data_IF_070332332999
#
_entry.id   IF_070332332999
#
_cell.length_a   1.000
_cell.length_b   1.000
_cell.length_c   1.000
_cell.angle_alpha   90.00
_cell.angle_beta   90.00
_cell.angle_gamma   90.00
#
_symmetry.space_group_name_H-M   'P 1'
#
loop_
_entity.id
_entity.type
_entity.pdbx_description
1 polymer ?
#
# COMPACT_ATOMS: atom_id res chain seq x y z
N UNK A 1 -10.80 -0.15 -25.69
CA UNK A 1 -9.53 -0.63 -25.55
C UNK A 1 -8.57 -0.11 -25.44
N UNK A 2 -7.83 0.41 -26.80
CA UNK A 2 -6.46 0.86 -26.90
C UNK A 2 -6.11 2.46 -26.01
N UNK A 3 -7.59 2.88 -25.89
CA UNK A 3 -7.64 4.62 -25.25
C UNK A 3 -7.18 4.69 -23.92
N UNK A 4 -7.20 3.11 -23.20
CA UNK A 4 -7.47 3.32 -21.53
C UNK A 4 -5.86 2.91 -21.20
N UNK A 5 -5.07 2.23 -22.35
CA UNK A 5 -4.05 1.31 -22.16
C UNK A 5 -3.18 2.61 -21.93
N UNK A 6 -3.21 3.21 -23.04
CA UNK A 6 -1.69 3.89 -23.09
C UNK A 6 -1.31 5.62 -21.74
N UNK A 7 -2.52 5.72 -21.22
CA UNK A 7 -2.68 6.55 -19.70
C UNK A 7 -1.75 5.74 -19.25
N UNK A 8 -2.52 4.20 -18.47
CA UNK A 8 -2.22 3.45 -17.44
C UNK A 8 -0.05 3.42 -17.65
N UNK A 9 -0.01 2.93 -18.90
CA UNK A 9 1.34 2.70 -18.79
C UNK A 9 2.25 3.77 -18.41
N UNK A 10 1.55 5.22 -18.92
CA UNK A 10 2.32 6.42 -18.72
C UNK A 10 2.55 6.31 -17.18
N UNK A 11 1.34 6.11 -16.23
CA UNK A 11 1.31 6.33 -14.84
C UNK A 11 2.08 4.90 -14.14
N UNK A 12 2.69 4.34 -14.92
CA UNK A 12 3.60 3.02 -14.39
C UNK A 12 4.87 3.75 -14.21
N UNK A 13 5.58 4.43 -15.35
CA UNK A 13 6.99 5.03 -14.72
C UNK A 13 6.92 5.97 -13.15
N UNK A 14 6.07 7.37 -13.15
CA UNK A 14 6.37 7.53 -11.88
C UNK A 14 5.89 6.76 -10.84
N UNK A 15 5.11 5.69 -10.79
CA UNK A 15 5.16 4.21 -9.48
C UNK A 15 5.53 3.98 -9.44
N UNK A 16 6.72 3.62 -10.58
CA UNK A 16 7.82 2.78 -10.51
C UNK A 16 9.24 3.94 -9.57
N UNK A 17 9.41 4.67 -10.06
CA UNK A 17 9.90 5.74 -9.45
C UNK A 17 9.77 5.95 -8.19
N UNK A 18 8.18 5.59 -7.75
CA UNK A 18 7.90 5.92 -6.51
C UNK A 18 8.42 5.01 -5.41
N UNK A 19 7.74 3.42 -6.03
CA UNK A 19 8.03 2.02 -5.35
C UNK A 19 9.66 2.19 -5.24
N UNK A 20 10.24 2.18 -5.98
CA UNK A 20 11.92 1.96 -5.80
C UNK A 20 12.56 3.30 -4.72
N UNK A 21 11.93 4.39 -4.82
CA UNK A 21 12.15 5.51 -3.64
C UNK A 21 11.86 4.77 -2.30
N UNK A 22 10.66 4.91 -2.38
CA UNK A 22 10.44 4.26 -0.97
C UNK A 22 10.76 2.77 -0.47
N UNK A 23 11.36 2.25 -1.65
CA UNK A 23 11.88 0.93 -1.44
C UNK A 23 13.51 0.96 -0.50
N UNK A 24 14.42 2.25 -1.45
CA UNK A 24 15.51 2.68 -1.10
C UNK A 24 15.15 3.61 0.30
N UNK A 25 14.33 3.94 0.40
CA UNK A 25 14.33 4.99 1.54
C UNK A 25 14.50 3.84 3.36
N UNK A 26 13.06 3.10 2.95
CA UNK A 26 12.99 2.08 4.01
C UNK A 26 14.07 1.11 4.19
N UNK A 27 14.86 0.63 2.95
CA UNK A 27 16.16 -0.60 3.10
C UNK A 27 17.24 -0.07 3.41
N UNK A 28 17.17 1.58 3.49
CA UNK A 28 18.67 2.38 4.28
C UNK A 28 18.20 2.54 5.35
N UNK A 29 17.19 3.32 5.94
CA UNK A 29 17.38 3.53 7.54
C UNK A 29 17.22 2.22 8.02
N UNK A 30 16.59 1.05 7.40
CA UNK A 30 16.26 -0.42 8.75
C UNK A 30 18.29 -1.08 8.49
N UNK A 31 18.91 -0.56 7.11
CA UNK A 31 20.33 -0.67 7.30
C UNK A 31 20.83 -0.27 8.27
N UNK A 32 20.49 1.21 8.28
CA UNK A 32 21.31 2.01 9.69
C UNK A 32 20.81 1.18 11.01
N UNK A 33 19.95 1.57 10.72
CA UNK A 33 19.47 1.03 12.14
C UNK A 33 20.21 -0.12 12.60
N UNK A 34 20.49 -1.97 11.77
CA UNK A 34 21.51 -2.62 11.86
C UNK A 34 22.23 -2.35 12.12
N UNK A 35 23.31 -1.36 11.56
CA UNK A 35 24.44 -0.66 11.59
C UNK A 35 24.85 -0.18 13.17
N UNK A 36 23.61 0.60 13.51
CA UNK A 36 24.16 1.22 14.75
C UNK A 36 23.90 0.13 16.10
N UNK A 37 23.13 -0.96 15.84
CA UNK A 37 22.56 -1.93 16.42
C UNK A 37 24.07 -2.94 16.78
N UNK A 38 24.51 -2.98 15.79
CA UNK A 38 26.07 -3.89 15.97
C UNK A 38 27.28 -3.70 17.05
N UNK A 39 27.11 -1.86 16.89
CA UNK A 39 27.71 -1.43 18.06
C UNK A 39 27.27 -2.19 19.65
N UNK A 40 26.02 -1.60 19.73
CA UNK A 40 25.49 -2.05 20.82
C UNK A 40 23.99 -2.33 20.90
N UNK A 41 23.28 -3.37 21.31
CA UNK A 41 22.44 -4.11 21.08
C UNK A 41 21.17 -3.90 21.53
N UNK A 42 21.14 -2.50 22.72
CA UNK A 42 20.53 -1.45 23.48
C UNK A 42 19.23 -0.93 22.22
N UNK A 43 20.13 -0.89 21.55
CA UNK A 43 19.95 0.53 20.30
C UNK A 43 18.60 -0.61 19.27
N UNK A 44 18.85 -1.05 19.24
CA UNK A 44 18.03 -2.19 18.32
C UNK A 44 16.89 -1.85 19.28
N UNK A 45 16.14 -2.34 20.48
CA UNK A 45 14.99 -2.01 21.85
C UNK A 45 14.55 -0.51 21.63
N UNK A 46 15.38 0.40 21.42
CA UNK A 46 14.86 1.47 21.39
C UNK A 46 14.84 1.89 19.83
N UNK A 47 15.45 1.66 19.13
CA UNK A 47 15.16 2.26 17.83
C UNK A 47 13.95 1.74 16.89
N UNK A 48 13.95 0.40 17.05
CA UNK A 48 12.85 -0.70 16.57
C UNK A 48 11.53 0.31 16.77
N UNK A 49 10.64 0.91 17.78
CA UNK A 49 9.74 1.66 18.18
C UNK A 49 9.25 3.08 17.25
N UNK A 50 10.52 3.72 17.26
CA UNK A 50 10.70 4.91 16.20
C UNK A 50 11.12 4.35 14.71
N UNK A 51 11.50 3.27 14.39
CA UNK A 51 11.57 2.70 13.30
C UNK A 51 10.20 2.77 12.31
N UNK A 52 9.96 1.84 13.21
CA UNK A 52 8.02 1.11 12.98
C UNK A 52 7.42 2.42 12.78
N UNK A 53 7.61 3.39 13.44
CA UNK A 53 6.70 5.03 13.24
C UNK A 53 6.66 5.75 12.51
N UNK A 54 8.20 5.70 11.89
CA UNK A 54 8.68 6.20 10.41
C UNK A 54 8.11 5.66 9.41
N UNK A 55 8.20 4.03 9.36
CA UNK A 55 7.60 3.17 8.59
C UNK A 55 6.07 3.76 8.30
N UNK A 56 4.88 3.25 9.13
CA UNK A 56 3.95 3.78 9.16
C UNK A 56 3.68 5.33 8.87
N UNK A 57 4.84 6.37 8.76
CA UNK A 57 4.04 7.96 8.90
C UNK A 57 4.15 8.06 7.21
N UNK A 58 5.84 6.99 6.50
CA UNK A 58 6.05 7.31 5.08
C UNK A 58 4.84 7.00 4.07
N UNK A 59 4.41 5.38 4.99
CA UNK A 59 3.03 4.66 4.12
C UNK A 59 1.86 5.27 4.26
N UNK A 60 1.32 6.12 5.24
CA UNK A 60 0.51 7.03 5.50
C UNK A 60 0.71 8.36 4.72
N UNK A 61 1.58 8.73 4.58
CA UNK A 61 1.99 9.90 4.03
C UNK A 61 1.62 9.69 2.32
N UNK A 62 2.42 8.72 1.76
CA UNK A 62 2.27 8.17 0.26
C UNK A 62 1.77 7.13 -0.32
N UNK A 63 0.43 6.90 0.60
CA UNK A 63 -0.45 5.70 0.57
C UNK A 63 -1.69 6.37 -0.74
N UNK A 64 -1.66 7.40 -0.86
CA UNK A 64 -2.56 7.82 -1.78
C UNK A 64 -2.05 8.64 -3.22
N UNK A 65 -0.25 8.16 -3.40
CA UNK A 65 -0.16 8.33 -3.88
C UNK A 65 0.17 8.73 -5.98
N UNK A 66 -0.26 6.54 -5.37
CA UNK A 66 -0.90 5.54 -6.89
C UNK A 66 -1.92 6.49 -7.21
N UNK A 67 -2.94 6.52 -6.48
CA UNK A 67 -4.21 6.50 -7.20
C UNK A 67 -4.28 8.56 -7.41
N UNK A 68 -3.77 9.36 -7.19
CA UNK A 68 -3.40 10.63 -7.25
C UNK A 68 -2.88 10.69 -8.70
N UNK A 69 -1.93 10.05 -8.88
CA UNK A 69 -0.78 9.82 -10.39
C UNK A 69 -2.29 9.43 -11.19
N UNK A 70 -2.94 8.13 -11.20
CA UNK A 70 -3.89 7.68 -11.71
C UNK A 70 -4.92 8.58 -12.42
N UNK A 71 -6.02 9.46 -11.30
CA UNK A 71 -7.02 10.17 -11.64
C UNK A 71 -6.80 12.02 -11.50
N UNK A 72 -5.70 12.05 -11.11
CA UNK A 72 -5.18 13.56 -11.19
C UNK A 72 -4.00 13.84 -11.95
N UNK A 73 -3.02 12.85 -12.60
CA UNK A 73 -2.59 12.52 -14.12
C UNK A 73 -1.60 13.91 -13.70
N UNK A 74 -1.18 13.74 -12.44
CA UNK A 74 -0.34 14.55 -11.65
C UNK A 74 1.54 14.00 -11.62
N UNK A 75 1.71 12.72 -12.25
CA UNK A 75 2.73 12.69 -12.67
C UNK A 75 3.78 12.44 -11.58
N UNK A 76 5.15 13.08 -11.34
CA UNK A 76 6.18 13.57 -9.75
C UNK A 76 5.42 14.43 -8.76
N UNK A 77 4.58 15.74 -9.83
CA UNK A 77 3.62 16.12 -8.52
C UNK A 77 2.57 15.53 -7.84
N UNK A 78 2.47 14.11 -8.27
CA UNK A 78 1.61 13.07 -7.21
C UNK A 78 2.00 13.08 -6.01
N UNK A 79 3.95 13.38 -5.18
CA UNK A 79 3.79 13.40 -3.75
C UNK A 79 3.54 14.06 -3.10
N UNK A 80 3.77 15.86 -3.23
CA UNK A 80 3.33 16.94 -2.66
C UNK A 80 1.88 16.74 -1.98
N UNK A 81 0.85 16.56 -3.50
CA UNK A 81 -0.43 16.23 -3.52
C UNK A 81 -1.19 15.08 -2.26
N UNK A 82 -0.14 13.99 -2.39
CA UNK A 82 -0.29 12.73 -1.28
C UNK A 82 -0.38 13.35 -0.06
N UNK A 83 0.87 14.16 0.39
CA UNK A 83 1.26 14.70 1.43
C UNK A 83 0.42 15.34 2.26
N UNK A 84 -0.30 16.37 0.92
CA UNK A 84 -1.53 17.24 1.08
C UNK A 84 -2.94 16.96 1.55
N UNK A 85 -3.05 15.90 0.68
CA UNK A 85 -4.43 15.08 1.36
C UNK A 85 -4.31 14.31 2.45
N UNK A 86 -3.52 13.71 3.11
CA UNK A 86 -2.77 12.75 4.23
C UNK A 86 -2.39 13.96 5.10
N UNK A 87 -2.32 15.16 5.01
CA UNK A 87 -2.37 16.08 6.12
C UNK A 87 -3.52 16.00 7.19
N UNK A 88 -2.73 16.01 7.80
CA UNK A 88 -3.97 15.63 9.71
C UNK A 88 -4.55 14.38 9.77
N UNK A 89 -4.71 13.77 8.60
CA UNK A 89 -4.96 12.42 8.67
C UNK A 89 -4.39 11.08 8.74
N UNK A 90 -2.76 11.48 9.19
CA UNK A 90 -1.87 10.21 9.12
C UNK A 90 -2.51 8.93 9.80
N UNK A 91 -3.03 8.99 11.16
CA UNK A 91 -3.18 8.00 12.01
C UNK A 91 -4.57 7.55 12.17
N UNK A 92 -5.72 7.99 11.39
CA UNK A 92 -6.69 7.51 10.94
C UNK A 92 -6.13 6.01 9.49
N UNK A 93 -5.21 7.23 8.40
CA UNK A 93 -5.08 5.81 7.36
C UNK A 93 -3.78 5.07 7.53
N UNK A 94 -3.20 4.80 8.77
CA UNK A 94 -2.30 4.03 9.58
C UNK A 94 -3.37 2.94 10.05
N UNK A 95 -4.36 3.31 10.78
CA UNK A 95 -5.37 2.57 11.30
C UNK A 95 -5.96 1.81 10.75
N UNK A 96 -7.23 2.22 9.61
CA UNK A 96 -6.97 1.47 8.39
C UNK A 96 -6.61 0.41 7.34
N UNK A 97 -4.96 1.01 7.41
CA UNK A 97 -4.44 0.07 6.50
C UNK A 97 -3.87 -1.00 7.13
N UNK A 98 -3.77 -0.46 8.32
CA UNK A 98 -3.23 -1.91 10.00
C UNK A 98 -4.23 -2.68 10.03
N UNK A 99 -5.47 -2.19 10.44
CA UNK A 99 -6.71 -3.31 10.07
C UNK A 99 -6.80 -4.05 8.96
N UNK A 100 -6.80 -3.35 7.80
CA UNK A 100 -6.73 -3.78 6.61
C UNK A 100 -5.96 -5.31 6.56
N UNK A 101 -4.96 -4.73 7.05
CA UNK A 101 -3.08 -6.03 7.01
C UNK A 101 -3.53 -7.12 7.90
N UNK A 102 -4.21 -6.76 8.97
CA UNK A 102 -4.41 -7.97 10.44
C UNK A 102 -5.72 -8.76 8.99
N UNK A 103 -6.40 -8.53 8.85
CA UNK A 103 -7.79 -8.98 8.46
C UNK A 103 -7.11 -9.90 6.85
N UNK A 104 -6.42 -9.40 6.10
CA UNK A 104 -5.57 -9.62 5.18
C UNK A 104 -4.91 -10.90 5.65
N UNK A 105 -3.87 -10.69 7.07
CA UNK A 105 -3.46 -11.60 7.24
C UNK A 105 -3.56 -13.03 8.13
N UNK A 106 -5.04 -12.58 8.61
CA UNK A 106 -6.06 -13.71 8.95
C UNK A 106 -6.12 -14.65 8.11
N UNK A 107 -6.98 -13.82 6.86
CA UNK A 107 -7.14 -14.86 5.99
C UNK A 107 -6.03 -15.77 5.24
N UNK A 108 -4.62 -15.35 4.83
CA UNK A 108 -3.68 -15.92 4.92
C UNK A 108 -3.03 -16.73 5.15
N UNK A 109 -3.54 -16.42 6.81
CA UNK A 109 -2.99 -17.62 8.19
C UNK A 109 -4.21 -18.81 8.30
N UNK A 110 -5.27 -18.76 7.79
CA UNK A 110 -6.49 -19.64 7.45
C UNK A 110 -6.74 -20.16 6.17
N UNK A 111 -6.72 -19.44 5.22
CA UNK A 111 -6.79 -20.02 3.86
C UNK A 111 -5.41 -20.74 3.65
N UNK A 112 -4.45 -20.02 4.28
CA UNK A 112 -2.59 -20.42 3.57
C UNK A 112 -2.71 -21.83 4.32
N UNK A 113 -3.33 -22.27 5.49
CA UNK A 113 -2.70 -23.55 6.46
C UNK A 113 -3.73 -24.69 5.72
N UNK A 114 -4.96 -24.23 4.85
CA UNK A 114 -5.70 -25.13 4.11
C UNK A 114 -5.08 -25.48 2.50
N UNK A 115 -4.54 -24.79 2.23
CA UNK A 115 -3.34 -24.60 0.76
C UNK A 115 -2.55 -25.58 1.46
N UNK A 116 -1.80 -25.41 2.39
CA UNK A 116 -0.84 -26.53 2.68
C UNK A 116 -0.99 -27.74 3.11
N UNK A 117 -2.32 -27.84 3.67
CA UNK A 117 -2.43 -29.11 4.02
C UNK A 117 -3.07 -30.06 2.36
N UNK A 118 -3.64 -29.33 1.75
CA UNK A 118 -4.35 -29.65 0.22
C UNK A 118 -3.12 -29.76 -0.44
N UNK A 119 -1.87 -29.29 -0.51
CA UNK A 119 -0.82 -29.13 -1.07
C UNK A 119 -0.27 -30.76 -0.84
N UNK A 120 -0.04 -31.23 0.28
CA UNK A 120 0.71 -32.27 1.02
C UNK A 120 -0.23 -33.83 0.57
N UNK A 121 -1.42 -33.40 0.33
CA UNK A 121 -2.47 -34.57 0.19
C UNK A 121 -2.46 -34.71 -2.06
N UNK A 122 -2.16 -33.62 -2.56
CA UNK A 122 -2.32 -33.85 -3.80
C UNK A 122 -1.15 -33.20 -4.95
N UNK A 123 -0.41 -32.50 -5.26
CA UNK A 123 0.38 -31.83 -5.85
C UNK A 123 0.88 -30.59 -5.19
N UNK A 124 2.57 -30.12 -5.24
CA UNK A 124 2.66 -28.74 -5.45
C UNK A 124 2.50 -27.85 -6.18
N UNK A 125 2.25 -27.87 -7.20
CA UNK A 125 1.94 -27.44 -8.56
C UNK A 125 0.65 -26.88 -8.09
N UNK A 126 -0.78 -27.43 -7.55
CA UNK A 126 -1.77 -27.38 -7.77
C UNK A 126 -1.79 -26.28 -6.10
N UNK A 127 -1.04 -26.28 -5.28
CA UNK A 127 -1.11 -25.72 -3.93
C UNK A 127 0.00 -24.62 -4.35
N UNK A 128 0.51 -23.98 -5.09
CA UNK A 128 1.31 -22.92 -5.78
C UNK A 128 -0.06 -22.02 -6.48
N UNK A 129 -0.41 -22.90 -7.59
CA UNK A 129 -1.52 -22.38 -8.31
C UNK A 129 -2.89 -21.54 -7.67
N UNK A 130 -2.89 -22.28 -5.97
CA UNK A 130 -4.37 -21.64 -4.97
C UNK A 130 -3.45 -20.51 -3.96
N UNK A 131 -2.68 -21.04 -3.90
CA UNK A 131 -1.56 -19.53 -3.19
C UNK A 131 -1.46 -18.11 -3.67
N UNK A 132 -0.93 -18.40 -5.02
CA UNK A 132 -1.17 -17.75 -6.54
C UNK A 132 -2.40 -16.62 -6.17
N UNK A 133 -3.54 -17.54 -6.22
CA UNK A 133 -4.76 -16.82 -6.31
C UNK A 133 -5.08 -16.16 -4.97
N UNK A 134 -4.65 -16.75 -3.76
CA UNK A 134 -4.90 -15.69 -3.07
C UNK A 134 -3.88 -14.71 -2.61
N UNK A 135 -2.67 -15.14 -2.81
CA UNK A 135 -1.82 -13.53 -2.94
C UNK A 135 -2.12 -12.51 -3.79
N UNK A 136 -3.11 -12.66 -5.06
CA UNK A 136 -3.24 -11.78 -5.76
C UNK A 136 -4.90 -11.16 -5.30
N UNK A 137 -5.44 -11.91 -4.73
CA UNK A 137 -6.88 -11.27 -4.16
C UNK A 137 -6.65 -10.83 -2.25
N UNK A 138 -5.68 -10.81 -2.11
CA UNK A 138 -5.00 -9.77 -0.55
C UNK A 138 -4.27 -8.70 -1.26
N UNK A 139 -4.00 -8.64 -2.53
CA UNK A 139 -3.41 -7.61 -3.18
C UNK A 139 -4.24 -6.61 -3.57
N UNK A 140 -5.39 -7.16 -4.39
CA UNK A 140 -6.33 -6.35 -4.90
C UNK A 140 -7.12 -5.49 -3.98
N UNK A 141 -7.45 -6.39 -2.51
CA UNK A 141 -7.98 -5.56 -1.28
C UNK A 141 -7.43 -4.21 -0.97
N UNK A 142 -5.93 -4.82 -0.92
CA UNK A 142 -5.19 -3.41 -0.38
C UNK A 142 -5.08 -2.59 -1.35
N UNK A 143 -5.82 -2.55 -2.79
CA UNK A 143 -5.39 -1.34 -3.41
C UNK A 143 -6.68 -0.89 -3.64
N UNK A 144 -8.18 -1.70 -3.47
CA UNK A 144 -9.33 -1.05 -3.50
C UNK A 144 -9.39 -0.40 -2.34
N UNK A 145 -8.67 -0.44 -0.89
CA UNK A 145 -8.89 0.43 0.41
C UNK A 145 -8.31 1.55 -0.11
N UNK A 146 -6.96 1.52 -1.10
CA UNK A 146 -6.26 2.78 -0.70
C UNK A 146 -6.65 3.62 -1.68
N UNK A 147 -7.42 2.94 -2.77
CA UNK A 147 -8.32 3.91 -3.83
C UNK A 147 -9.57 4.78 -2.59
N UNK A 148 -10.13 3.58 -1.55
CA UNK A 148 -11.38 4.17 -0.91
C UNK A 148 -10.52 5.50 -0.12
N UNK A 149 -9.44 5.38 0.41
CA UNK A 149 -8.99 5.75 1.57
C UNK A 149 -8.89 7.61 0.41
N UNK A 150 -8.27 7.50 -0.61
CA UNK A 150 -8.29 8.66 -1.80
C UNK A 150 -9.59 9.05 -1.57
N UNK A 151 -10.54 8.60 -1.94
CA UNK A 151 -12.08 9.22 -2.58
C UNK A 151 -12.31 9.76 -1.12
N UNK A 152 -12.58 9.39 -0.32
CA UNK A 152 -12.76 9.89 1.13
C UNK A 152 -11.91 11.16 1.50
N UNK A 153 -10.73 11.30 1.77
CA UNK A 153 -10.21 11.85 1.62
C UNK A 153 -10.49 13.35 0.75
N UNK A 154 -10.76 12.85 -0.48
CA UNK A 154 -11.05 14.01 -1.44
C UNK A 154 -12.44 14.70 -1.13
N UNK A 155 -13.30 13.80 -0.65
CA UNK A 155 -14.85 14.15 -0.20
C UNK A 155 -14.55 14.72 0.76
N UNK A 156 -13.87 14.33 1.77
CA UNK A 156 -13.60 15.22 3.05
C UNK A 156 -13.20 17.07 3.06
N UNK A 157 -11.75 16.98 1.83
CA UNK A 157 -11.06 18.34 2.35
C UNK A 157 -11.42 19.08 0.67
N UNK A 158 -12.15 18.53 0.00
CA UNK A 158 -12.01 19.28 -1.57
C UNK A 158 -14.11 19.51 -1.61
N UNK A 159 -14.99 18.20 -0.70
CA UNK A 159 -15.96 18.73 -0.33
C UNK A 159 -16.49 17.89 -2.11
N UNK A 160 -15.59 17.43 -2.71
CA UNK A 160 -15.85 16.65 -4.16
C UNK A 160 -16.88 14.93 -3.50
N UNK A 161 -18.44 14.97 -3.53
CA UNK A 161 -18.67 13.76 -3.32
C UNK A 161 -18.88 12.86 -4.59
N UNK A 162 -19.58 11.63 -4.19
CA UNK A 162 -19.00 10.41 -4.59
C UNK A 162 -20.42 10.95 -5.96
N UNK A 163 -21.55 12.06 -5.93
CA UNK A 163 -22.74 12.04 -6.94
C UNK A 163 -21.83 12.61 -7.88
N UNK A 164 -20.62 13.21 -8.07
CA UNK A 164 -20.25 13.96 -9.44
C UNK A 164 -19.65 12.28 -10.29
N UNK A 165 -18.98 11.26 -10.01
CA UNK A 165 -18.59 10.40 -10.20
C UNK A 165 -19.95 9.39 -10.71
N UNK A 166 -21.08 9.06 -10.16
CA UNK A 166 -22.13 8.54 -10.77
C UNK A 166 -22.96 9.41 -12.07
N UNK A 167 -22.91 10.54 -11.89
CA UNK A 167 -23.11 11.58 -13.24
C UNK A 167 -22.13 11.26 -14.22
N UNK A 168 -21.15 10.72 -14.33
CA UNK A 168 -20.44 9.81 -15.46
C UNK A 168 -21.18 8.80 -16.36
N UNK A 169 -21.83 7.84 -15.17
CA UNK A 169 -22.89 6.45 -15.29
C UNK A 169 -24.31 6.90 -15.60
N UNK A 170 -24.68 7.78 -15.50
CA UNK A 170 -25.98 8.83 -16.09
C UNK A 170 -25.46 9.43 -17.73
#
# INVERSE_FOLDING_TARGET
>A
MRQYIRPAFRALFPILVLSVSVFLILFASQFLLMLLSAATPYLLVVGLPFHLGFIFWICATLSVCAPVILFERAGLRAFFRSMELTRNYRWPIVGTIVLTSIFILILYLVVGALIALLTMMTSPLIGALLFALLSTSGTSLLAIMVTLIYARLREIKEGIGLDQVAAVFD
#
